data_IF_920906905153
#
_entry.id   IF_920906905153
#
_cell.length_a   1.000
_cell.length_b   1.000
_cell.length_c   1.000
_cell.angle_alpha   90.00
_cell.angle_beta   90.00
_cell.angle_gamma   90.00
#
_symmetry.space_group_name_H-M   'P 1'
#
loop_
_entity.id
_entity.type
_entity.pdbx_description
1 polymer ?
#
# COMPACT_ATOMS: atom_id res chain seq x y z
N UNK A 1 23.66 7.28 -37.00
CA UNK A 1 22.94 8.65 -37.02
C UNK A 1 22.86 8.72 -37.88
N UNK A 2 24.07 9.56 -38.33
CA UNK A 2 23.30 10.82 -39.79
C UNK A 2 22.74 10.64 -40.13
N UNK A 3 22.84 9.48 -40.66
CA UNK A 3 21.63 8.74 -41.66
C UNK A 3 20.32 8.63 -41.26
N UNK A 4 20.14 8.73 -40.06
CA UNK A 4 18.61 8.89 -39.77
C UNK A 4 17.94 9.88 -39.62
N UNK A 5 18.96 11.30 -39.14
CA UNK A 5 18.60 12.20 -38.53
C UNK A 5 17.61 13.07 -39.39
N UNK A 6 17.45 13.38 -40.75
CA UNK A 6 16.93 13.98 -41.46
C UNK A 6 15.53 13.26 -41.82
N UNK A 7 15.26 12.15 -41.29
CA UNK A 7 14.34 11.18 -41.24
C UNK A 7 13.34 11.34 -40.00
N UNK A 8 14.07 11.15 -38.86
CA UNK A 8 14.07 10.96 -37.80
C UNK A 8 13.27 12.47 -37.48
N UNK A 9 13.97 13.87 -37.57
CA UNK A 9 13.30 15.30 -37.52
C UNK A 9 12.03 15.39 -38.17
N UNK A 10 11.82 15.09 -39.22
CA UNK A 10 10.45 15.16 -40.30
C UNK A 10 9.28 13.98 -39.55
N UNK A 11 9.46 13.40 -39.05
CA UNK A 11 9.08 12.23 -37.67
C UNK A 11 8.37 12.95 -36.66
N UNK A 12 9.36 13.44 -35.78
CA UNK A 12 8.83 14.23 -34.33
C UNK A 12 8.47 15.72 -34.83
N UNK A 13 8.67 16.58 -35.96
CA UNK A 13 7.64 17.27 -36.52
C UNK A 13 6.51 16.94 -36.94
N UNK A 14 6.16 15.90 -37.08
CA UNK A 14 4.80 15.33 -37.45
C UNK A 14 4.34 15.09 -36.26
N UNK A 15 4.54 14.45 -35.08
CA UNK A 15 3.62 14.37 -34.06
C UNK A 15 4.07 15.28 -32.68
N UNK A 16 5.44 15.21 -32.46
CA UNK A 16 5.43 16.35 -31.26
C UNK A 16 5.70 17.56 -31.23
N UNK A 17 6.68 18.50 -32.32
CA UNK A 17 6.31 20.03 -32.48
C UNK A 17 7.85 20.13 -33.36
N UNK A 18 8.57 21.00 -32.65
CA UNK A 18 9.77 21.48 -33.30
C UNK A 18 10.89 20.75 -33.79
N UNK A 19 11.67 21.40 -35.11
CA UNK A 19 12.30 20.44 -35.38
C UNK A 19 14.10 20.71 -34.50
N UNK A 20 14.33 21.60 -33.18
CA UNK A 20 15.10 22.03 -32.27
C UNK A 20 15.54 21.01 -31.52
N UNK A 21 13.87 20.47 -31.08
CA UNK A 21 13.55 19.76 -29.74
C UNK A 21 14.26 18.09 -30.31
N UNK A 22 13.93 17.94 -31.52
CA UNK A 22 14.24 16.60 -32.57
C UNK A 22 15.49 16.67 -32.20
N UNK A 23 16.38 17.64 -32.60
CA UNK A 23 17.81 17.90 -32.57
C UNK A 23 18.58 17.77 -31.36
N UNK A 24 18.19 18.23 -30.07
CA UNK A 24 18.18 18.08 -28.85
C UNK A 24 18.31 16.80 -28.74
N UNK A 25 16.96 15.84 -28.73
CA UNK A 25 16.62 14.47 -28.78
C UNK A 25 17.92 13.96 -29.45
N UNK A 26 18.43 13.96 -30.36
CA UNK A 26 19.22 12.74 -31.09
C UNK A 26 20.55 12.96 -30.27
N UNK A 27 20.73 14.36 -29.79
CA UNK A 27 22.17 14.85 -29.13
C UNK A 27 22.78 13.56 -28.26
N UNK A 28 21.42 13.83 -27.21
CA UNK A 28 21.06 13.03 -26.06
C UNK A 28 21.32 11.11 -26.53
N UNK A 29 20.17 10.77 -27.19
CA UNK A 29 20.44 9.39 -28.50
C UNK A 29 22.07 8.75 -28.43
N UNK A 30 22.71 10.04 -29.04
CA UNK A 30 23.94 9.76 -29.48
C UNK A 30 25.22 9.40 -28.53
N UNK A 31 24.47 10.20 -27.15
CA UNK A 31 25.30 10.32 -26.08
C UNK A 31 25.13 9.29 -25.43
N UNK A 32 23.95 8.40 -25.55
CA UNK A 32 23.84 7.06 -24.91
C UNK A 32 24.21 5.77 -25.45
N UNK A 33 24.31 6.08 -27.24
CA UNK A 33 24.77 4.94 -27.88
C UNK A 33 26.29 5.25 -27.90
N UNK A 34 27.25 6.40 -27.68
CA UNK A 34 28.48 6.35 -27.52
C UNK A 34 29.23 5.86 -26.08
N UNK A 35 28.16 6.10 -24.91
CA UNK A 35 28.32 5.22 -23.28
C UNK A 35 28.46 4.08 -23.38
N UNK A 36 26.86 3.67 -24.06
CA UNK A 36 26.93 2.15 -24.57
C UNK A 36 28.01 1.01 -25.13
N UNK A 37 28.29 1.80 -26.25
CA UNK A 37 29.28 1.42 -26.74
C UNK A 37 30.54 1.06 -26.14
N UNK A 38 30.97 2.51 -24.91
CA UNK A 38 32.09 3.11 -24.24
C UNK A 38 32.19 0.68 -23.51
N UNK A 39 30.82 0.74 -22.81
CA UNK A 39 30.85 -0.06 -21.70
C UNK A 39 30.92 -1.53 -22.25
N UNK A 40 30.22 -1.65 -23.42
CA UNK A 40 29.72 -3.51 -23.61
C UNK A 40 31.14 -3.56 -25.42
N UNK A 41 31.44 -2.29 -25.70
CA UNK A 41 32.16 -2.59 -27.12
C UNK A 41 31.13 -2.95 -28.40
N UNK A 42 29.91 -2.87 -28.26
CA UNK A 42 28.51 -3.10 -28.77
C UNK A 42 27.87 -1.56 -29.26
N UNK A 43 27.71 -1.10 -30.64
CA UNK A 43 27.19 -0.27 -30.62
C UNK A 43 25.90 0.14 -31.74
N UNK A 44 24.51 -0.09 -31.82
CA UNK A 44 23.82 -0.58 -32.31
C UNK A 44 22.34 1.00 -32.95
N UNK A 45 22.75 1.62 -33.85
CA UNK A 45 21.82 3.31 -33.50
C UNK A 45 20.45 2.85 -34.10
N UNK A 46 19.89 1.11 -34.21
CA UNK A 46 18.50 0.89 -34.79
C UNK A 46 18.21 -0.21 -34.06
N UNK A 47 18.90 -0.73 -33.13
CA UNK A 47 18.86 -1.77 -32.38
C UNK A 47 18.85 -1.66 -31.09
N UNK A 48 18.69 -0.95 -30.09
CA UNK A 48 19.03 -0.81 -28.39
C UNK A 48 18.95 -2.14 -28.05
N UNK A 49 20.06 -2.61 -26.94
CA UNK A 49 19.61 -3.65 -26.10
C UNK A 49 19.97 -3.20 -24.56
N UNK A 50 18.72 -3.92 -23.94
CA UNK A 50 18.76 -3.75 -22.61
C UNK A 50 20.14 -3.56 -21.49
N UNK A 51 20.69 -4.82 -22.31
CA UNK A 51 21.98 -4.86 -21.18
C UNK A 51 23.32 -3.81 -21.66
N UNK A 52 23.58 -3.16 -20.68
CA UNK A 52 24.22 -2.17 -20.51
C UNK A 52 23.03 -0.99 -20.54
N UNK A 53 22.06 -0.29 -20.65
CA UNK A 53 21.03 0.34 -21.03
C UNK A 53 20.85 1.40 -19.86
N UNK A 54 20.82 0.62 -18.56
CA UNK A 54 20.71 1.33 -17.15
C UNK A 54 22.22 1.96 -17.05
N UNK A 55 23.19 0.91 -17.15
CA UNK A 55 24.58 1.27 -16.67
C UNK A 55 25.37 2.52 -17.52
N UNK A 56 25.04 3.09 -19.17
CA UNK A 56 24.53 3.75 -19.47
C UNK A 56 24.00 5.42 -19.47
N UNK A 57 23.01 4.93 -18.90
CA UNK A 57 21.97 5.84 -18.38
C UNK A 57 22.57 6.70 -17.25
N UNK A 58 22.94 5.92 -16.08
CA UNK A 58 23.41 6.08 -14.91
C UNK A 58 25.03 7.09 -15.00
N UNK A 59 25.89 6.77 -15.97
CA UNK A 59 26.79 7.49 -15.94
C UNK A 59 26.82 8.62 -16.70
N UNK A 60 25.64 8.39 -17.89
CA UNK A 60 25.21 9.57 -18.48
C UNK A 60 24.78 11.00 -17.63
N UNK A 61 23.50 10.50 -16.41
CA UNK A 61 23.12 11.09 -15.61
C UNK A 61 23.87 11.71 -14.77
N UNK A 62 24.96 11.03 -14.25
CA UNK A 62 26.15 11.21 -12.89
C UNK A 62 27.23 12.33 -13.63
N UNK A 63 27.08 12.44 -15.35
CA UNK A 63 27.85 13.55 -16.20
C UNK A 63 27.02 14.89 -15.91
N UNK A 64 26.04 14.68 -16.51
CA UNK A 64 24.78 15.93 -16.60
C UNK A 64 24.63 16.88 -15.05
N UNK A 65 25.21 16.79 -13.92
CA UNK A 65 25.51 17.79 -12.95
C UNK A 65 24.72 17.60 -11.85
N UNK A 66 25.80 18.02 -10.87
CA UNK A 66 26.11 17.87 -9.68
C UNK A 66 24.75 18.12 -8.75
N UNK A 67 23.10 18.20 -8.94
CA UNK A 67 22.24 18.52 -7.78
C UNK A 67 21.20 18.05 -8.37
N UNK A 68 20.63 17.48 -9.27
CA UNK A 68 19.29 16.55 -9.76
C UNK A 68 19.49 15.45 -10.74
N UNK A 69 20.25 14.33 -10.06
CA UNK A 69 20.37 13.11 -10.69
C UNK A 69 19.26 12.23 -11.31
N UNK A 70 17.95 12.16 -10.52
CA UNK A 70 16.94 11.63 -10.49
C UNK A 70 15.85 12.18 -11.85
N UNK A 71 15.42 14.01 -11.70
CA UNK A 71 15.23 14.10 -12.76
C UNK A 71 16.12 14.05 -14.36
N UNK A 72 17.39 13.62 -14.57
CA UNK A 72 18.06 13.91 -15.59
C UNK A 72 17.85 12.57 -16.16
N UNK A 73 18.04 11.14 -15.07
CA UNK A 73 17.66 10.10 -15.69
C UNK A 73 16.04 9.77 -16.15
N UNK A 74 15.02 10.25 -15.60
CA UNK A 74 13.53 10.09 -16.52
C UNK A 74 13.80 10.59 -17.86
N UNK A 75 14.01 12.26 -17.41
CA UNK A 75 14.43 12.96 -19.15
C UNK A 75 15.07 11.77 -19.96
N UNK A 76 16.11 11.26 -19.28
CA UNK A 76 16.86 10.69 -20.66
C UNK A 76 16.24 9.00 -21.00
N UNK A 77 15.24 8.54 -20.22
CA UNK A 77 14.99 7.62 -20.67
C UNK A 77 13.68 7.81 -21.15
N UNK A 78 12.39 9.03 -21.12
CA UNK A 78 11.67 9.60 -21.81
C UNK A 78 12.24 9.89 -23.28
N UNK A 79 13.47 10.33 -23.39
CA UNK A 79 14.25 10.63 -24.65
C UNK A 79 14.41 9.56 -25.73
N UNK A 80 15.13 8.43 -25.16
CA UNK A 80 15.31 7.21 -25.50
C UNK A 80 13.77 6.65 -25.84
N UNK A 81 13.20 7.02 -25.30
CA UNK A 81 11.57 5.94 -25.36
C UNK A 81 10.74 6.96 -26.57
N UNK A 82 11.04 8.05 -26.75
CA UNK A 82 10.69 8.80 -28.01
C UNK A 82 11.29 8.64 -29.75
N UNK A 83 13.02 8.11 -29.64
CA UNK A 83 13.72 7.44 -30.36
C UNK A 83 13.20 6.11 -30.48
N UNK A 84 12.83 5.11 -29.54
CA UNK A 84 12.89 3.88 -29.72
C UNK A 84 11.28 3.50 -30.50
N UNK A 85 10.77 4.54 -30.86
CA UNK A 85 8.97 4.31 -31.15
C UNK A 85 8.91 5.28 -32.47
N UNK A 86 10.14 6.01 -33.01
CA UNK A 86 10.68 6.33 -34.15
C UNK A 86 11.24 5.31 -34.72
N UNK A 87 12.11 4.29 -34.08
CA UNK A 87 12.60 3.40 -34.97
C UNK A 87 11.80 2.46 -35.54
N UNK A 88 10.63 1.86 -34.04
CA UNK A 88 9.48 1.11 -34.79
C UNK A 88 8.14 1.42 -35.74
N UNK A 89 8.23 2.91 -35.44
CA UNK A 89 7.12 3.52 -37.17
C UNK A 89 7.33 3.56 -38.25
N UNK A 90 8.92 3.88 -37.89
CA UNK A 90 9.72 4.40 -39.40
C UNK A 90 10.01 2.55 -39.80
N UNK A 91 9.86 2.16 -39.57
CA UNK A 91 10.59 0.25 -39.88
C UNK A 91 12.02 0.56 -40.17
N UNK A 92 12.88 1.48 -38.90
CA UNK A 92 14.21 1.36 -38.97
C UNK A 92 14.56 0.49 -38.19
N UNK A 93 13.87 -0.15 -37.12
CA UNK A 93 13.94 -1.03 -35.96
C UNK A 93 14.57 -2.29 -36.88
N UNK A 94 15.57 -2.56 -36.41
CA UNK A 94 16.32 -4.04 -36.75
C UNK A 94 16.56 -5.00 -35.86
N UNK A 95 15.75 -5.09 -34.64
CA UNK A 95 15.03 -5.94 -33.65
C UNK A 95 14.21 -6.73 -34.12
N UNK A 96 13.83 -7.78 -33.10
CA UNK A 96 12.67 -8.76 -33.42
C UNK A 96 11.67 -7.73 -32.21
N UNK A 97 10.02 -7.70 -32.80
CA UNK A 97 9.59 -7.37 -31.80
C UNK A 97 8.88 -7.76 -30.26
N UNK A 98 9.53 -8.41 -30.16
CA UNK A 98 9.97 -9.06 -28.74
C UNK A 98 10.97 -7.99 -28.33
N UNK A 99 12.15 -8.10 -28.83
CA UNK A 99 13.18 -7.09 -28.22
C UNK A 99 12.93 -5.24 -28.38
N UNK A 100 11.85 -5.51 -29.50
CA UNK A 100 11.17 -4.01 -29.00
C UNK A 100 10.31 -3.32 -27.79
N UNK A 101 9.75 -4.64 -27.34
CA UNK A 101 8.37 -4.62 -26.50
C UNK A 101 9.53 -4.54 -25.14
N UNK A 102 10.44 -5.66 -25.25
CA UNK A 102 11.26 -5.34 -24.06
C UNK A 102 11.83 -4.06 -23.12
N UNK A 103 12.54 -3.04 -24.62
CA UNK A 103 12.90 -2.00 -24.34
C UNK A 103 11.81 -0.80 -24.38
N UNK A 104 10.95 -0.81 -24.63
CA UNK A 104 9.79 0.14 -24.56
C UNK A 104 8.96 -0.04 -23.32
N UNK A 105 8.72 -1.05 -22.78
CA UNK A 105 8.32 -1.80 -21.78
C UNK A 105 9.36 -1.24 -20.37
N UNK A 106 10.49 -1.06 -20.90
CA UNK A 106 11.86 -0.52 -20.11
C UNK A 106 11.68 1.07 -19.90
N UNK A 107 11.54 1.62 -21.25
CA UNK A 107 12.17 3.04 -21.10
C UNK A 107 10.50 4.02 -20.43
N UNK A 108 9.44 2.77 -20.85
CA UNK A 108 8.14 3.64 -20.38
C UNK A 108 7.97 3.73 -18.57
N UNK A 109 8.89 2.82 -18.33
CA UNK A 109 8.52 2.45 -16.94
C UNK A 109 7.67 1.28 -17.09
N UNK A 110 6.60 1.29 -18.33
CA UNK A 110 5.64 0.24 -18.05
C UNK A 110 5.88 -1.54 -17.93
N UNK A 111 7.46 -1.68 -17.70
CA UNK A 111 8.37 -2.26 -16.79
C UNK A 111 8.82 -1.66 -15.37
N UNK A 112 7.83 -1.27 -14.93
CA UNK A 112 7.32 -1.60 -13.63
C UNK A 112 7.15 -2.91 -13.63
N UNK A 113 8.34 -3.96 -13.19
CA UNK A 113 8.83 -4.98 -13.55
C UNK A 113 7.58 -5.69 -12.95
N UNK A 114 7.48 -6.95 -13.87
CA UNK A 114 6.47 -7.93 -13.94
C UNK A 114 6.34 -8.48 -12.22
N UNK A 115 7.32 -7.85 -11.46
CA UNK A 115 6.43 -7.20 -10.15
C UNK A 115 5.52 -6.24 -9.70
N UNK A 116 5.39 -5.34 -10.43
CA UNK A 116 4.21 -4.95 -9.95
C UNK A 116 2.96 -4.64 -11.01
N UNK A 117 2.72 -5.52 -11.88
CA UNK A 117 1.72 -6.84 -11.98
C UNK A 117 0.98 -6.81 -11.00
N UNK A 118 -0.25 -6.25 -10.73
CA UNK A 118 -0.96 -6.70 -9.76
C UNK A 118 -1.72 -7.63 -10.06
N UNK A 119 -1.70 -8.95 -9.90
CA UNK A 119 -2.09 -10.24 -10.24
C UNK A 119 -3.81 -10.32 -10.07
N UNK A 120 -4.36 -11.11 -10.85
CA UNK A 120 -6.41 -11.07 -10.44
C UNK A 120 -6.40 -11.67 -9.28
N UNK A 121 -7.15 -10.92 -8.57
CA UNK A 121 -7.11 -11.23 -6.86
C UNK A 121 -8.47 -12.37 -6.92
N UNK A 122 -7.56 -13.63 -6.44
CA UNK A 122 -8.92 -14.33 -6.20
C UNK A 122 -9.83 -14.40 -4.66
N UNK A 123 -11.18 -13.11 -4.90
CA UNK A 123 -11.02 -13.18 -3.26
C UNK A 123 -12.23 -14.36 -2.88
N UNK A 124 -11.63 -14.98 -1.60
CA UNK A 124 -12.62 -16.39 -1.70
C UNK A 124 -13.68 -15.95 -1.45
N UNK A 125 -14.70 -16.93 -2.08
CA UNK A 125 -16.14 -16.97 -1.31
C UNK A 125 -16.58 -17.81 -0.51
N UNK A 126 -16.65 -17.13 0.86
CA UNK A 126 -16.93 -17.31 1.95
C UNK A 126 -18.10 -16.50 2.33
N UNK A 127 -19.01 -17.51 3.23
CA UNK A 127 -20.63 -16.96 4.39
C UNK A 127 -19.63 -15.71 5.22
N UNK A 128 -20.81 -15.02 4.99
CA UNK A 128 -20.71 -14.02 5.67
C UNK A 128 -20.32 -14.33 7.41
N UNK A 129 -20.86 -15.27 7.91
CA UNK A 129 -21.03 -16.50 9.33
C UNK A 129 -19.47 -16.91 9.12
N UNK A 130 -18.83 -17.37 8.20
CA UNK A 130 -17.45 -18.13 8.21
C UNK A 130 -16.32 -17.03 8.34
N UNK A 131 -16.72 -15.80 7.09
CA UNK A 131 -16.03 -14.38 7.38
C UNK A 131 -15.46 -13.72 8.66
N UNK A 132 -16.87 -13.40 9.34
CA UNK A 132 -16.99 -13.21 11.22
C UNK A 132 -16.03 -13.70 12.10
N UNK A 133 -16.64 -15.37 11.50
CA UNK A 133 -15.64 -15.97 12.27
C UNK A 133 -14.00 -15.96 12.33
N UNK A 134 -13.60 -16.22 11.02
CA UNK A 134 -12.08 -15.96 10.64
C UNK A 134 -11.79 -14.67 10.77
N UNK A 135 -12.37 -13.24 10.91
CA UNK A 135 -12.05 -12.69 11.38
C UNK A 135 -11.80 -12.32 12.30
N UNK A 136 -12.48 -12.58 13.31
CA UNK A 136 -12.71 -13.11 14.89
C UNK A 136 -11.44 -13.64 15.59
N UNK A 137 -10.81 -14.47 14.34
CA UNK A 137 -9.68 -15.73 15.08
C UNK A 137 -8.74 -15.20 14.89
N UNK A 138 -8.23 -14.01 13.81
CA UNK A 138 -7.29 -13.07 13.60
C UNK A 138 -6.39 -12.59 14.94
N UNK A 139 -5.22 -13.00 15.30
CA UNK A 139 -4.82 -11.82 16.16
C UNK A 139 -4.54 -10.82 16.05
N UNK A 140 -4.78 -10.20 14.84
CA UNK A 140 -5.03 -8.62 15.00
C UNK A 140 -6.39 -7.92 15.63
N UNK A 141 -7.34 -8.82 14.89
CA UNK A 141 -8.81 -8.92 15.66
C UNK A 141 -8.74 -8.55 17.33
N UNK A 142 -8.51 -9.25 17.61
CA UNK A 142 -8.33 -9.51 19.20
C UNK A 142 -7.51 -8.70 19.62
N UNK A 143 -6.31 -8.52 19.07
CA UNK A 143 -5.35 -7.45 20.01
C UNK A 143 -5.84 -5.89 20.06
N UNK A 144 -6.94 -5.53 18.78
CA UNK A 144 -7.61 -4.18 18.99
C UNK A 144 -8.88 -4.50 19.90
N UNK A 145 -9.43 -5.48 19.63
CA UNK A 145 -10.35 -5.81 20.91
C UNK A 145 -10.27 -5.74 22.07
N UNK A 146 -8.90 -5.82 22.70
CA UNK A 146 -8.37 -5.89 23.83
C UNK A 146 -7.90 -4.50 24.45
N UNK A 147 -7.62 -4.07 22.91
CA UNK A 147 -7.39 -2.11 22.97
C UNK A 147 -8.46 -1.23 23.25
N UNK A 148 -9.91 -1.81 22.46
CA UNK A 148 -10.65 -1.12 23.04
C UNK A 148 -11.29 -1.20 24.18
N UNK A 149 -11.07 -2.42 24.71
CA UNK A 149 -11.65 -2.95 25.90
C UNK A 149 -10.61 -1.86 27.09
N UNK A 150 -9.51 -2.14 26.93
CA UNK A 150 -9.09 -0.89 28.16
C UNK A 150 -9.09 0.53 27.62
N UNK A 151 -9.49 0.83 25.93
CA UNK A 151 -9.88 2.35 26.07
C UNK A 151 -10.92 2.60 26.75
N UNK A 152 -12.03 1.43 27.17
CA UNK A 152 -13.26 1.47 27.58
C UNK A 152 -13.63 2.95 27.42
N UNK A 153 -14.04 3.78 28.14
CA UNK A 153 -14.99 5.10 27.94
C UNK A 153 -14.16 6.90 27.45
N UNK A 154 -12.70 6.12 27.47
CA UNK A 154 -12.18 7.07 26.75
C UNK A 154 -10.38 7.14 27.17
N UNK A 155 -9.55 7.07 26.89
CA UNK A 155 -8.15 7.34 27.24
C UNK A 155 -7.49 8.83 27.33
N UNK A 156 -6.41 9.48 28.50
CA UNK A 156 -5.46 10.54 28.26
C UNK A 156 -4.76 10.74 26.64
N UNK A 157 -4.62 11.62 26.31
CA UNK A 157 -3.63 11.61 25.31
C UNK A 157 -2.99 12.68 25.16
N UNK A 158 -2.17 12.78 24.77
CA UNK A 158 -1.54 14.76 24.51
C UNK A 158 -1.93 14.65 23.52
N UNK A 159 -1.29 16.27 22.96
CA UNK A 159 -1.83 17.58 21.90
C UNK A 159 -1.96 16.63 20.45
N UNK A 160 -0.73 15.82 20.31
CA UNK A 160 -0.33 15.32 19.43
C UNK A 160 -1.56 14.03 19.25
N UNK A 161 -2.25 13.73 20.10
CA UNK A 161 -2.83 12.22 20.24
C UNK A 161 -2.17 10.79 20.41
N UNK A 162 -0.76 11.56 21.23
CA UNK A 162 0.09 10.00 21.59
C UNK A 162 -0.56 10.08 22.69
N UNK A 163 -0.63 8.50 23.39
CA UNK A 163 -0.75 8.08 24.50
C UNK A 163 0.56 8.91 25.45
N UNK A 164 -0.19 8.79 26.96
CA UNK A 164 0.46 9.25 27.50
C UNK A 164 1.47 8.04 28.29
N UNK A 165 3.04 8.64 28.83
CA UNK A 165 4.15 7.75 29.38
C UNK A 165 3.55 6.89 30.03
N UNK A 166 2.52 6.91 31.45
CA UNK A 166 2.03 6.22 32.34
C UNK A 166 1.18 5.15 31.42
N UNK A 167 0.78 5.55 30.40
CA UNK A 167 -0.39 4.98 29.77
C UNK A 167 0.06 3.43 28.80
N UNK A 168 1.32 3.34 28.57
CA UNK A 168 1.85 2.69 27.50
C UNK A 168 1.99 1.50 27.82
N UNK A 169 2.21 0.95 29.02
CA UNK A 169 2.46 -0.28 29.67
C UNK A 169 1.45 -1.10 29.59
N UNK A 170 -0.24 -0.45 29.79
CA UNK A 170 -0.96 -1.14 29.63
C UNK A 170 -1.61 -1.37 28.25
N UNK A 171 -1.52 -0.11 27.58
CA UNK A 171 -2.06 0.19 26.23
C UNK A 171 -0.78 -1.27 25.49
N UNK A 172 0.18 -1.27 25.46
CA UNK A 172 1.15 -2.15 25.04
C UNK A 172 0.41 -3.95 25.38
N UNK A 173 0.27 -4.10 26.37
CA UNK A 173 0.22 -5.05 27.11
C UNK A 173 -1.23 -5.66 26.68
N UNK A 174 -2.17 -4.75 26.38
CA UNK A 174 -3.44 -4.70 25.37
C UNK A 174 -3.17 -5.28 23.90
N UNK A 175 -2.05 -5.08 23.21
CA UNK A 175 -1.83 -5.52 21.73
C UNK A 175 -0.42 -6.61 22.21
N UNK A 176 -0.45 -7.30 23.50
CA UNK A 176 0.61 -8.20 23.42
C UNK A 176 2.14 -8.04 23.79
N UNK A 177 1.92 -6.89 24.06
CA UNK A 177 3.78 -6.16 23.93
C UNK A 177 4.14 -5.74 25.25
N UNK A 178 5.43 -6.02 25.99
CA UNK A 178 5.69 -5.87 27.09
C UNK A 178 6.57 -4.35 26.68
N UNK A 179 6.00 -3.38 26.83
CA UNK A 179 7.05 -2.24 26.72
C UNK A 179 6.30 -1.55 28.24
N UNK A 180 7.54 -0.25 28.84
CA UNK A 180 6.81 0.74 29.52
C UNK A 180 7.19 2.21 29.33
N UNK A 181 6.53 3.25 29.40
CA UNK A 181 6.86 4.36 29.07
C UNK A 181 8.01 4.94 30.19
N UNK A 182 8.63 5.05 29.39
CA UNK A 182 10.28 6.13 30.54
C UNK A 182 10.81 7.31 29.52
N UNK A 183 11.01 8.37 30.68
CA UNK A 183 11.51 9.65 30.16
C UNK A 183 13.01 8.90 29.45
N UNK A 184 13.00 8.65 28.12
CA UNK A 184 14.41 8.24 27.38
C UNK A 184 15.72 9.72 28.22
N UNK A 185 16.52 9.36 28.82
CA UNK A 185 17.90 10.04 28.35
C UNK A 185 17.96 10.68 27.34
N UNK A 186 18.00 11.99 27.25
CA UNK A 186 18.45 12.83 25.61
C UNK A 186 19.55 12.07 24.87
N UNK A 187 18.88 11.26 24.09
CA UNK A 187 20.17 10.55 23.42
C UNK A 187 20.27 11.05 22.20
N UNK A 188 21.65 11.69 21.83
CA UNK A 188 22.18 12.60 21.05
C UNK A 188 21.29 11.50 19.41
N UNK A 189 20.43 12.01 18.58
CA UNK A 189 19.72 12.21 17.52
C UNK A 189 21.25 11.47 16.46
N UNK A 190 21.22 10.59 15.54
CA UNK A 190 22.26 10.51 14.72
C UNK A 190 22.49 8.79 14.68
N UNK A 191 22.80 7.74 15.94
CA UNK A 191 22.76 6.35 15.46
C UNK A 191 22.32 5.82 16.17
N UNK A 192 21.17 5.07 15.85
CA UNK A 192 20.23 4.07 16.55
C UNK A 192 20.09 3.57 15.04
N UNK A 193 20.93 2.42 14.36
CA UNK A 193 20.66 1.83 13.63
C UNK A 193 20.81 0.30 14.63
N UNK A 194 19.95 -0.53 14.42
CA UNK A 194 19.61 -1.62 15.22
C UNK A 194 20.91 -3.52 15.34
N UNK A 195 21.91 -2.75 15.60
CA UNK A 195 23.31 -3.60 16.39
C UNK A 195 22.82 -4.33 17.30
N UNK A 196 21.12 -4.53 16.68
CA UNK A 196 20.54 -6.44 17.88
C UNK A 196 20.76 -7.39 17.27
N UNK A 197 21.72 -7.75 16.64
CA UNK A 197 21.96 -9.46 15.72
C UNK A 197 22.33 -10.13 17.20
N UNK A 198 21.85 -9.95 18.56
CA UNK A 198 21.61 -11.31 19.45
C UNK A 198 20.70 -12.19 18.95
N UNK A 199 21.18 -13.01 18.12
CA UNK A 199 20.62 -14.48 17.97
C UNK A 199 20.38 -15.39 19.38
N UNK A 200 19.13 -15.18 19.59
CA UNK A 200 19.09 -15.95 20.98
C UNK A 200 17.93 -15.20 21.67
N UNK A 201 16.87 -15.23 21.73
CA UNK A 201 15.31 -15.59 21.88
C UNK A 201 14.78 -14.48 23.67
N UNK A 202 14.75 -13.11 22.94
CA UNK A 202 14.60 -12.45 23.51
C UNK A 202 12.96 -11.93 23.70
N UNK A 203 12.35 -13.43 23.78
CA UNK A 203 10.81 -13.26 24.08
C UNK A 203 10.71 -12.74 25.37
N UNK A 204 10.37 -11.56 25.45
CA UNK A 204 9.95 -11.25 27.30
C UNK A 204 11.12 -10.29 27.61
N UNK A 205 11.90 -9.61 26.83
CA UNK A 205 12.34 -8.20 27.33
C UNK A 205 11.79 -6.87 27.31
N UNK A 206 11.23 -6.10 28.48
CA UNK A 206 10.62 -5.14 28.79
C UNK A 206 11.31 -4.04 28.27
N UNK A 207 11.07 -3.92 27.12
CA UNK A 207 11.28 -2.10 26.33
C UNK A 207 10.89 -1.02 27.12
N UNK A 208 12.35 -0.54 27.54
CA UNK A 208 11.56 1.04 27.80
C UNK A 208 11.53 1.69 26.64
N UNK A 209 10.49 2.47 26.53
CA UNK A 209 9.99 3.49 25.49
C UNK A 209 10.06 5.24 25.97
N UNK A 210 10.38 5.65 24.92
CA UNK A 210 9.95 7.47 24.68
C UNK A 210 8.73 8.15 24.79
N UNK A 211 7.96 7.00 23.46
CA UNK A 211 6.80 7.30 23.25
C UNK A 211 5.99 6.06 22.39
N UNK A 212 5.21 6.08 22.12
CA UNK A 212 4.14 4.73 22.00
C UNK A 212 4.85 4.53 20.64
N UNK A 213 4.94 5.21 19.80
CA UNK A 213 5.97 4.89 18.18
C UNK A 213 6.88 3.85 18.41
N UNK A 214 7.43 4.25 19.55
CA UNK A 214 8.99 2.89 19.85
C UNK A 214 8.01 1.75 20.18
N UNK A 215 7.08 1.49 19.98
CA UNK A 215 6.43 0.46 20.23
C UNK A 215 5.02 0.10 18.75
N UNK A 216 6.17 -0.69 17.82
CA UNK A 216 5.43 -0.23 16.16
C UNK A 216 4.03 -1.05 16.15
N UNK A 217 3.84 -2.43 16.82
CA UNK A 217 2.81 -2.93 17.08
C UNK A 217 1.54 -2.42 17.33
N UNK A 218 2.04 -1.45 18.47
CA UNK A 218 1.05 -0.69 19.27
C UNK A 218 0.63 0.56 18.56
N UNK A 219 1.57 1.30 17.83
CA UNK A 219 1.37 2.79 16.68
C UNK A 219 0.64 2.24 15.78
N UNK A 220 1.04 1.03 14.83
CA UNK A 220 0.52 0.47 13.79
C UNK A 220 -1.31 0.42 14.17
N UNK A 221 -1.47 -0.34 14.87
CA UNK A 221 -2.87 -0.76 15.74
C UNK A 221 -3.72 0.27 15.74
N UNK A 222 -3.18 1.37 16.80
CA UNK A 222 -3.28 2.69 17.08
C UNK A 222 -4.18 3.67 16.08
N UNK A 223 -3.38 3.49 15.33
CA UNK A 223 -3.09 4.62 13.59
C UNK A 223 -4.68 3.69 13.10
N UNK A 224 -4.24 2.77 12.90
CA UNK A 224 -5.57 1.45 12.06
C UNK A 224 -6.85 2.22 12.77
N UNK A 225 -6.98 2.27 13.84
CA UNK A 225 -8.16 2.01 15.00
C UNK A 225 -8.67 3.92 14.82
N UNK A 226 -7.99 4.92 14.67
CA UNK A 226 -8.56 5.93 14.21
C UNK A 226 -8.75 6.37 12.50
N UNK A 227 -8.09 5.80 11.78
CA UNK A 227 -8.09 5.77 10.35
C UNK A 227 -9.15 5.32 10.07
N UNK A 228 -9.93 3.80 10.62
CA UNK A 228 -11.02 3.70 10.42
C UNK A 228 -12.73 3.93 11.23
N UNK A 229 -12.01 5.23 12.09
CA UNK A 229 -13.00 5.64 13.04
C UNK A 229 -13.57 5.03 13.99
N UNK A 230 -12.59 3.88 14.48
CA UNK A 230 -13.55 3.00 15.54
C UNK A 230 -13.16 3.79 17.23
N UNK A 231 -11.91 4.94 16.69
CA UNK A 231 -11.57 5.78 17.83
C UNK A 231 -11.51 7.14 17.60
N UNK A 232 -11.77 8.07 18.21
CA UNK A 232 -11.93 9.73 17.81
C UNK A 232 -10.68 9.85 18.59
N UNK A 233 -9.72 10.82 18.23
CA UNK A 233 -8.84 11.49 18.86
C UNK A 233 -9.28 13.18 18.93
N UNK A 234 -9.89 13.34 20.46
CA UNK A 234 -10.11 14.96 20.57
C UNK A 234 -8.78 15.60 21.56
N UNK A 235 -8.82 16.59 21.39
CA UNK A 235 -7.73 17.73 22.32
C UNK A 235 -6.82 17.04 23.07
N UNK A 236 -7.09 16.22 23.91
CA UNK A 236 -6.83 15.31 25.27
C UNK A 236 -7.20 13.96 25.63
N UNK A 237 -8.18 13.45 24.47
CA UNK A 237 -8.68 12.08 24.98
C UNK A 237 -8.52 11.41 23.87
N UNK A 238 -8.28 9.93 23.55
CA UNK A 238 -8.84 9.51 22.51
C UNK A 238 -10.10 8.82 22.98
N UNK A 239 -11.35 8.57 22.61
CA UNK A 239 -12.32 8.00 23.21
C UNK A 239 -13.00 6.81 21.75
N UNK A 240 -14.21 6.06 22.23
CA UNK A 240 -14.73 5.38 21.06
C UNK A 240 -15.40 6.09 19.91
N UNK A 241 -15.39 5.94 18.52
CA UNK A 241 -15.49 6.52 17.68
C UNK A 241 -16.86 5.89 17.00
N UNK A 242 -17.62 6.37 16.34
CA UNK A 242 -18.57 5.43 15.37
C UNK A 242 -18.60 4.01 15.48
N UNK A 243 -17.42 3.70 14.57
CA UNK A 243 -17.25 2.72 14.34
C UNK A 243 -17.30 1.31 15.38
N UNK A 244 -17.18 2.01 16.89
CA UNK A 244 -16.48 0.85 18.28
C UNK A 244 -18.07 0.34 18.37
N UNK A 245 -19.02 0.68 18.13
CA UNK A 245 -20.29 0.51 18.34
C UNK A 245 -20.99 -0.85 17.03
N UNK A 246 -20.31 -0.67 16.38
CA UNK A 246 -20.01 -1.68 14.71
C UNK A 246 -19.62 -2.73 15.48
N UNK A 247 -18.03 -2.37 15.91
CA UNK A 247 -17.31 -3.82 15.95
C UNK A 247 -17.39 -5.01 16.66
N UNK A 248 -18.36 -4.60 18.05
CA UNK A 248 -19.09 -5.68 18.62
C UNK A 248 -21.25 -6.18 18.49
N UNK A 249 -21.24 -5.10 17.59
CA UNK A 249 -22.33 -4.55 17.48
C UNK A 249 -23.43 -6.16 17.03
N UNK A 250 -24.52 -6.70 17.32
CA UNK A 250 -25.32 -7.45 17.08
C UNK A 250 -25.21 -7.98 15.57
N UNK A 251 -25.31 -7.22 14.33
CA UNK A 251 -25.53 -7.22 12.93
C UNK A 251 -24.28 -7.82 11.93
N UNK A 252 -23.88 -9.16 11.65
CA UNK A 252 -22.95 -9.41 10.98
C UNK A 252 -22.12 -8.74 9.99
N UNK A 253 -23.28 -8.24 9.72
CA UNK A 253 -23.33 -6.89 8.35
C UNK A 253 -21.49 -6.26 8.60
N UNK A 254 -22.56 -5.17 9.88
CA UNK A 254 -21.83 -3.90 10.12
C UNK A 254 -20.43 -4.53 10.84
N UNK A 255 -20.20 -5.90 11.57
CA UNK A 255 -18.95 -6.10 11.81
C UNK A 255 -18.14 -6.96 10.71
N UNK A 256 -18.53 -7.30 9.75
CA UNK A 256 -17.38 -7.90 8.73
C UNK A 256 -16.72 -6.29 8.05
N UNK A 257 -18.14 -5.35 7.75
CA UNK A 257 -17.96 -3.77 7.23
C UNK A 257 -16.35 -2.93 8.39
N UNK A 258 -16.54 -2.98 9.22
CA UNK A 258 -15.67 -1.96 9.87
C UNK A 258 -14.52 -3.16 10.33
N UNK A 259 -13.76 -4.22 10.62
CA UNK A 259 -13.05 -5.21 10.16
C UNK A 259 -12.17 -5.35 9.20
N UNK A 260 -13.22 -4.97 8.24
CA UNK A 260 -12.70 -4.68 7.06
C UNK A 260 -12.18 -3.71 6.58
N UNK A 261 -12.47 -2.56 6.79
CA UNK A 261 -12.20 -1.37 6.94
C UNK A 261 -10.79 -0.75 7.86
N UNK A 262 -10.92 -1.39 8.94
CA UNK A 262 -9.86 -1.35 9.95
C UNK A 262 -8.40 -2.55 9.49
N UNK A 263 -9.03 -3.46 8.86
CA UNK A 263 -7.69 -4.45 8.73
C UNK A 263 -6.91 -3.46 7.15
N UNK A 264 -7.97 -3.22 5.89
CA UNK A 264 -7.70 -2.17 5.33
C UNK A 264 -6.88 -1.51 5.25
N UNK A 265 -7.37 -0.36 6.55
CA UNK A 265 -6.29 0.68 6.95
C UNK A 265 -5.18 0.23 7.25
N UNK A 266 -4.94 -0.65 8.06
CA UNK A 266 -3.55 -1.27 8.40
C UNK A 266 -2.58 -1.73 7.60
N UNK A 267 -3.16 -2.41 6.22
CA UNK A 267 -2.59 -2.84 5.08
C UNK A 267 -1.82 -1.73 4.10
N UNK A 268 -2.93 -0.27 3.97
CA UNK A 268 -2.62 0.52 3.66
C UNK A 268 -1.35 1.35 4.14
N UNK A 269 -1.17 1.59 5.36
CA UNK A 269 -0.01 2.32 6.11
C UNK A 269 1.26 0.79 5.83
N UNK A 270 0.67 -0.24 6.10
CA UNK A 270 1.85 -1.15 6.04
C UNK A 270 2.16 -1.39 4.44
N UNK A 271 1.67 -1.01 3.49
CA UNK A 271 2.24 -1.01 2.03
C UNK A 271 2.87 0.47 1.46
N UNK A 272 2.65 1.64 2.45
CA UNK A 272 3.09 2.95 2.32
C UNK A 272 4.25 2.88 3.01
N UNK A 273 5.29 3.72 2.45
CA UNK A 273 6.96 4.19 2.66
C UNK A 273 6.68 4.87 3.54
N UNK A 274 5.99 4.98 5.21
CA UNK A 274 5.61 6.58 5.93
C UNK A 274 7.61 7.03 7.02
N UNK A 275 8.01 5.76 6.38
CA UNK A 275 10.01 6.07 7.04
C UNK A 275 11.11 6.46 6.29
N UNK A 276 10.15 6.88 4.95
CA UNK A 276 11.33 7.29 4.15
C UNK A 276 11.66 8.66 4.68
N UNK A 277 12.03 8.91 5.48
CA UNK A 277 12.77 9.97 6.18
C UNK A 277 14.73 10.26 5.27
N UNK A 278 14.01 10.17 4.14
CA UNK A 278 15.13 10.45 3.57
C UNK A 278 14.81 11.60 2.25
N UNK A 279 13.63 12.00 1.46
CA UNK A 279 13.07 12.13 0.82
C UNK A 279 12.75 13.42 0.90
N UNK A 280 12.11 13.43 2.24
CA UNK A 280 10.50 15.13 2.73
C UNK A 280 10.07 14.65 1.53
N UNK A 281 9.54 13.09 0.94
CA UNK A 281 8.52 13.46 -0.69
C UNK A 281 7.23 12.80 0.27
N UNK A 282 6.48 12.35 -0.22
CA UNK A 282 5.40 12.18 0.11
C UNK A 282 5.48 10.70 -0.08
N UNK A 283 4.38 9.91 1.09
CA UNK A 283 4.60 8.38 1.46
C UNK A 283 4.05 8.09 -0.09
N UNK A 284 5.56 7.05 -0.27
CA UNK A 284 5.46 6.06 -1.77
C UNK A 284 4.80 4.92 -1.22
N UNK A 285 4.64 3.89 -2.36
CA UNK A 285 4.29 2.66 -2.39
C UNK A 285 5.40 2.17 -1.96
N UNK A 286 5.49 1.26 -1.20
CA UNK A 286 6.55 -0.27 -0.71
C UNK A 286 6.04 -1.23 -1.32
N UNK A 287 6.91 -1.01 -3.15
CA UNK A 287 6.44 -1.84 -4.55
C UNK A 287 6.50 -3.26 -4.21
N UNK A 288 7.48 -3.70 -3.51
CA UNK A 288 8.43 -4.97 -3.40
C UNK A 288 7.16 -5.96 -2.20
N UNK A 289 6.82 -5.13 -1.19
CA UNK A 289 6.22 -5.34 -0.46
C UNK A 289 4.24 -5.87 -0.82
N UNK A 290 3.63 -4.61 -1.87
CA UNK A 290 2.52 -4.85 -1.98
C UNK A 290 2.32 -6.18 -2.95
N UNK A 291 3.67 -6.39 -3.95
CA UNK A 291 3.61 -7.55 -4.58
C UNK A 291 3.72 -8.45 -4.58
N UNK A 292 4.39 -8.74 -3.17
CA UNK A 292 4.04 -10.33 -2.45
C UNK A 292 2.93 -10.60 -2.03
N UNK A 293 2.27 -9.64 -1.09
CA UNK A 293 1.06 -9.62 -0.34
C UNK A 293 -0.10 -9.79 -1.72
N UNK A 294 0.12 -9.55 -2.98
CA UNK A 294 -1.09 -9.54 -3.85
C UNK A 294 -0.34 -11.51 -4.44
N UNK A 295 0.54 -11.63 -5.23
CA UNK A 295 0.92 -12.60 -5.32
C UNK A 295 0.33 -13.84 -4.22
N UNK A 296 0.62 -13.21 -2.82
CA UNK A 296 0.14 -14.10 -1.44
C UNK A 296 -1.45 -14.45 -1.97
N UNK A 297 -2.26 -13.64 -2.28
CA UNK A 297 -3.45 -13.86 -2.60
C UNK A 297 -4.05 -15.01 -3.39
N UNK A 298 -3.19 -15.00 -4.15
CA UNK A 298 -3.36 -16.17 -5.51
C UNK A 298 -3.17 -17.21 -5.62
N UNK A 299 -3.16 -18.49 -6.54
CA UNK A 299 -2.47 -20.06 -6.50
C UNK A 299 -1.28 -19.81 -6.51
N UNK A 300 -0.03 -19.02 -7.37
CA UNK A 300 0.64 -18.78 -7.31
C UNK A 300 1.66 -17.83 -6.00
N UNK A 301 1.74 -17.51 -4.56
CA UNK A 301 2.04 -16.97 -4.21
C UNK A 301 4.30 -17.27 -4.08
N UNK A 302 4.55 -16.08 -3.50
CA UNK A 302 5.93 -16.12 -3.88
C UNK A 302 6.67 -16.52 -2.42
N UNK A 303 7.69 -17.87 -3.14
CA UNK A 303 8.60 -18.56 -2.32
C UNK A 303 9.63 -17.54 -1.44
N UNK A 304 9.67 -17.71 -0.24
CA UNK A 304 10.35 -17.09 0.30
C UNK A 304 11.99 -17.33 0.88
N UNK A 305 12.52 -18.43 -0.08
CA UNK A 305 13.48 -18.09 -0.51
C UNK A 305 14.02 -17.34 -1.58
N UNK A 306 13.35 -17.28 -2.72
CA UNK A 306 12.87 -15.95 -3.16
C UNK A 306 13.11 -14.60 -2.91
N UNK A 307 12.56 -14.13 -2.17
CA UNK A 307 12.32 -12.65 -1.66
C UNK A 307 13.91 -13.20 -0.42
N UNK A 308 14.74 -14.11 0.06
CA UNK A 308 15.62 -14.09 0.64
C UNK A 308 16.47 -13.76 -0.38
N UNK A 309 16.97 -14.29 -1.58
CA UNK A 309 17.86 -14.58 -2.27
C UNK A 309 18.02 -12.64 -2.84
N UNK A 310 16.71 -12.19 -3.12
CA UNK A 310 16.50 -10.87 -3.59
C UNK A 310 16.62 -10.26 -2.30
N UNK A 311 16.93 -10.00 -1.23
CA UNK A 311 17.62 -9.17 -0.18
C UNK A 311 18.94 -9.88 0.27
N UNK A 312 19.06 -10.69 -0.53
CA UNK A 312 20.74 -10.96 -0.34
C UNK A 312 21.74 -10.92 -1.64
N UNK A 313 21.30 -10.73 -2.71
CA UNK A 313 21.74 -10.18 -4.32
C UNK A 313 22.44 -9.09 -4.13
N UNK A 314 22.83 -8.32 -2.85
CA UNK A 314 23.59 -6.98 -3.04
C UNK A 314 25.13 -7.30 -3.84
N UNK A 315 25.16 -8.07 -4.79
CA UNK A 315 25.95 -8.26 -5.56
C UNK A 315 25.78 -7.80 -7.50
N UNK A 316 24.01 -7.94 -7.59
CA UNK A 316 23.90 -7.72 -8.91
C UNK A 316 23.41 -6.79 -9.11
N UNK A 317 23.48 -5.19 -8.82
CA UNK A 317 23.31 -4.45 -8.94
C UNK A 317 22.18 -2.96 -8.74
N UNK A 318 21.52 -3.92 -8.19
CA UNK A 318 20.34 -2.80 -7.82
C UNK A 318 20.24 -3.33 -6.13
N UNK A 319 20.98 -2.02 -5.43
CA UNK A 319 21.36 -2.03 -3.64
C UNK A 319 19.71 -1.79 -3.19
N UNK A 320 18.59 -0.79 -3.91
CA UNK A 320 17.36 -0.30 -3.91
C UNK A 320 16.53 -1.60 -3.36
N UNK A 321 16.62 -2.12 -4.66
CA UNK A 321 15.45 -3.66 -4.32
C UNK A 321 15.97 -4.41 -3.24
N UNK A 322 17.31 -4.55 -3.20
CA UNK A 322 17.66 -5.30 -1.92
C UNK A 322 16.95 -5.30 -0.47
N UNK A 323 17.41 -3.77 -0.66
CA UNK A 323 17.00 -2.83 1.05
C UNK A 323 15.75 -3.13 0.77
N UNK A 324 14.63 -2.42 -0.47
CA UNK A 324 13.26 -3.22 -0.38
C UNK A 324 12.49 -4.30 -0.21
N UNK A 325 13.63 -5.44 -0.44
CA UNK A 325 12.84 -6.78 0.00
C UNK A 325 13.18 -7.22 1.19
N UNK A 326 14.92 -6.43 2.05
CA UNK A 326 14.99 -7.18 2.99
C UNK A 326 13.79 -6.09 4.05
N UNK A 327 13.53 -4.73 3.92
CA UNK A 327 12.09 -3.96 4.93
C UNK A 327 11.41 -5.06 4.75
N UNK A 328 10.44 -5.04 3.12
CA UNK A 328 9.70 -6.35 2.78
C UNK A 328 9.51 -7.59 3.78
N UNK A 329 10.59 -8.14 4.17
CA UNK A 329 10.55 -9.54 4.71
C UNK A 329 9.98 -9.05 6.68
N UNK A 330 10.67 -7.48 6.81
CA UNK A 330 10.26 -7.46 8.45
C UNK A 330 9.06 -6.94 8.84
N UNK A 331 8.69 -6.48 7.25
CA UNK A 331 6.69 -6.61 7.47
C UNK A 331 6.18 -7.31 7.81
N UNK A 332 6.49 -8.26 6.57
CA UNK A 332 6.07 -9.62 6.58
C UNK A 332 5.72 -10.80 7.51
N UNK A 333 6.59 -10.71 8.94
CA UNK A 333 7.05 -10.58 9.54
C UNK A 333 6.05 -10.29 10.64
N UNK A 334 6.13 -8.96 10.78
CA UNK A 334 4.81 -8.30 11.35
C UNK A 334 3.64 -8.48 10.85
N UNK A 335 3.20 -8.57 10.19
CA UNK A 335 1.91 -8.94 9.19
C UNK A 335 1.64 -10.72 9.84
N UNK A 336 2.50 -11.33 9.90
CA UNK A 336 2.39 -12.47 10.30
C UNK A 336 1.93 -12.77 11.72
N UNK A 337 2.70 -12.16 12.80
CA UNK A 337 2.26 -11.80 14.19
C UNK A 337 1.23 -11.45 13.81
N UNK A 338 0.44 -10.56 13.05
CA UNK A 338 -1.23 -10.47 13.16
C UNK A 338 -2.26 -11.31 12.65
N UNK A 339 -1.90 -12.24 12.00
CA UNK A 339 -2.12 -13.24 11.51
C UNK A 339 -2.62 -13.07 10.17
N UNK A 340 -2.11 -11.96 9.45
CA UNK A 340 -2.72 -11.29 8.03
C UNK A 340 -2.06 -12.06 6.89
N UNK A 341 -0.58 -12.74 7.20
CA UNK A 341 0.39 -13.56 6.32
C UNK A 341 0.24 -14.67 7.01
N UNK A 342 0.16 -16.10 6.29
CA UNK A 342 1.47 -17.02 6.67
C UNK A 342 2.26 -17.30 6.17
N UNK A 343 3.88 -17.50 6.61
CA UNK A 343 5.14 -17.51 6.01
C UNK A 343 5.21 -18.80 6.48
N UNK A 344 5.34 -20.01 5.10
CA UNK A 344 5.25 -21.27 5.59
C UNK A 344 6.83 -21.19 4.57
N UNK A 345 6.63 -22.07 3.29
CA UNK A 345 7.98 -21.64 2.18
C UNK A 345 7.43 -20.67 1.39
N UNK A 346 6.17 -20.09 1.29
CA UNK A 346 5.46 -19.16 0.34
C UNK A 346 5.19 -18.08 1.33
N UNK A 347 4.90 -16.65 1.03
CA UNK A 347 3.96 -15.86 1.72
C UNK A 347 2.62 -15.90 1.27
N UNK A 348 1.66 -16.25 2.11
CA UNK A 348 0.10 -16.67 1.46
C UNK A 348 -0.64 -15.71 2.64
N UNK A 349 -1.34 -14.92 1.78
CA UNK A 349 -2.68 -14.03 2.95
C UNK A 349 -3.60 -15.04 3.07
N UNK A 350 -3.90 -14.68 4.41
CA UNK A 350 -4.86 -15.42 5.11
C UNK A 350 -6.37 -15.09 4.17
N UNK A 351 -7.26 -16.12 3.93
CA UNK A 351 -7.92 -16.17 2.97
C UNK A 351 -9.30 -15.02 3.11
N UNK A 352 -9.73 -14.49 4.59
CA UNK A 352 -10.57 -13.25 5.31
C UNK A 352 -9.86 -11.58 4.87
N UNK A 353 -8.72 -12.19 4.84
CA UNK A 353 -7.84 -10.60 4.31
C UNK A 353 -7.88 -10.09 3.19
N UNK A 354 -7.96 -11.09 2.01
CA UNK A 354 -8.37 -10.79 0.38
C UNK A 354 -8.94 -9.84 0.39
N UNK A 355 -9.99 -9.62 0.98
CA UNK A 355 -11.07 -8.87 0.26
C UNK A 355 -10.73 -7.59 1.16
N UNK A 356 -9.85 -7.42 2.07
CA UNK A 356 -9.30 -6.20 2.76
C UNK A 356 -7.64 -5.56 2.06
N UNK A 357 -7.16 -6.26 1.16
CA UNK A 357 -6.27 -6.02 0.60
C UNK A 357 -5.93 -5.68 -0.76
N UNK A 358 -7.42 -5.90 -1.53
CA UNK A 358 -7.35 -5.72 -2.79
C UNK A 358 -7.89 -3.74 -2.46
N UNK A 359 -8.50 -3.37 -1.69
CA UNK A 359 -8.54 -1.43 -1.16
C UNK A 359 -7.35 -0.85 -0.42
N UNK A 360 -6.69 -1.66 0.17
CA UNK A 360 -5.59 -1.23 0.53
C UNK A 360 -4.22 -0.61 -0.46
N UNK A 361 -4.28 -1.76 -1.66
CA UNK A 361 -3.39 -1.19 -2.67
C UNK A 361 -3.67 -0.34 -3.05
N UNK A 362 -5.28 -0.33 -3.80
CA UNK A 362 -6.07 0.89 -4.56
C UNK A 362 -5.97 2.28 -4.18
N UNK A 363 -6.14 2.11 -3.14
CA UNK A 363 -5.81 3.42 -1.79
C UNK A 363 -4.44 3.87 -1.85
N UNK A 364 -3.33 3.53 -1.70
CA UNK A 364 -1.94 3.30 -1.86
C UNK A 364 -1.80 4.13 -3.25
N UNK A 365 -2.18 3.21 -4.66
CA UNK A 365 -2.13 3.66 -5.93
C UNK A 365 -2.48 4.98 -6.28
N UNK A 366 -3.99 5.33 -5.93
CA UNK A 366 -4.55 6.35 -6.10
C UNK A 366 -4.05 7.59 -5.42
N UNK A 367 -3.36 7.29 -4.58
CA UNK A 367 -2.56 8.27 -3.27
C UNK A 367 -1.59 9.19 -4.29
N UNK A 368 -0.43 8.06 -4.86
CA UNK A 368 0.96 8.29 -5.67
C UNK A 368 0.49 9.12 -6.53
N UNK A 369 0.04 9.02 -7.53
CA UNK A 369 -0.37 9.62 -8.97
C UNK A 369 -1.06 11.16 -8.56
N UNK A 370 -0.93 11.63 -7.36
CA UNK A 370 -1.56 12.93 -7.00
C UNK A 370 -2.95 13.03 -7.75
N UNK A 371 -3.49 11.89 -7.09
CA UNK A 371 -4.62 11.85 -7.83
C UNK A 371 -5.75 13.34 -7.24
N UNK A 372 -6.09 13.89 -7.90
CA UNK A 372 -7.53 14.74 -7.67
C UNK A 372 -8.81 13.83 -7.47
N UNK A 373 -9.49 13.71 -6.37
CA UNK A 373 -10.68 13.01 -6.31
C UNK A 373 -11.83 13.99 -7.20
N UNK A 374 -11.36 15.10 -7.45
CA UNK A 374 -12.82 15.54 -7.81
C UNK A 374 -12.78 15.16 -9.70
N UNK A 375 -11.56 14.51 -10.19
CA UNK A 375 -11.30 14.22 -11.25
C UNK A 375 -12.25 13.05 -11.60
N UNK A 376 -12.85 12.40 -11.07
CA UNK A 376 -13.94 11.58 -11.39
C UNK A 376 -15.28 11.52 -11.36
N UNK A 377 -15.84 11.26 -12.10
CA UNK A 377 -17.28 11.07 -11.91
C UNK A 377 -17.75 10.10 -11.38
N UNK A 378 -18.22 10.34 -10.08
CA UNK A 378 -19.09 8.84 -9.21
C UNK A 378 -17.95 7.17 -9.88
N UNK A 379 -16.93 7.06 -9.07
CA UNK A 379 -16.93 5.63 -9.01
C UNK A 379 -17.94 4.38 -9.24
N UNK A 380 -18.08 3.67 -9.92
CA UNK A 380 -19.16 2.64 -10.37
C UNK A 380 -19.82 1.88 -9.13
N UNK A 381 -21.26 2.84 -8.53
CA UNK A 381 -21.58 2.54 -7.08
C UNK A 381 -21.38 0.95 -6.82
N UNK A 382 -20.41 0.52 -5.74
CA UNK A 382 -20.80 -1.12 -5.41
C UNK A 382 -22.62 -1.33 -4.83
N UNK A 383 -23.56 -0.66 -5.43
CA UNK A 383 -25.09 -0.68 -5.25
C UNK A 383 -25.74 -1.98 -5.88
N UNK A 384 -25.04 -2.78 -6.51
CA UNK A 384 -25.32 -4.15 -6.98
C UNK A 384 -25.53 -5.10 -6.27
N UNK A 385 -25.90 -4.93 -5.06
CA UNK A 385 -26.07 -6.08 -3.97
C UNK A 385 -27.39 -5.66 -3.17
N UNK A 386 -28.05 -4.31 -3.17
CA UNK A 386 -29.02 -3.64 -2.48
C UNK A 386 -30.44 -4.56 -3.24
N UNK A 387 -30.48 -4.97 -4.59
CA UNK A 387 -31.54 -5.36 -5.15
C UNK A 387 -32.45 -6.51 -5.06
N UNK A 388 -32.19 -7.30 -3.81
CA UNK A 388 -32.87 -8.91 -4.03
C UNK A 388 -33.51 -8.96 -2.46
N UNK A 389 -34.22 -7.88 -2.01
CA UNK A 389 -35.18 -7.69 -1.01
C UNK A 389 -36.73 -7.38 -1.42
N UNK A 390 -37.74 -8.21 -1.48
CA UNK A 390 -38.70 -7.99 -1.58
C UNK A 390 -39.61 -7.98 -2.78
N UNK A 391 -39.93 -9.15 -3.02
CA UNK A 391 -41.19 -8.83 -4.33
C UNK A 391 -42.25 -10.46 -3.30
N UNK A 392 -42.82 -10.18 -1.83
CA UNK A 392 -43.39 -10.64 -1.17
C UNK A 392 -45.30 -10.22 -2.15
N UNK A 393 -45.15 -11.35 -2.97
CA UNK A 393 -46.62 -10.83 -3.71
C UNK A 393 -48.05 -10.64 -2.42
N UNK A 394 -48.16 -9.66 -2.50
CA UNK A 394 -49.75 -9.40 -1.41
C UNK A 394 -50.67 -9.65 -2.23
N UNK A 395 -51.17 -10.62 -1.95
CA UNK A 395 -52.53 -11.32 -2.61
C UNK A 395 -53.55 -10.44 -2.23
N UNK A 396 -54.36 -9.40 -2.79
CA UNK A 396 -55.78 -8.60 -2.60
C UNK A 396 -56.62 -9.77 -2.71
N UNK A 397 -57.08 -10.05 -1.51
CA UNK A 397 -58.23 -10.31 -1.43
C UNK A 397 -59.74 -9.83 -0.26
N UNK A 398 -60.54 -9.32 -1.07
CA UNK A 398 -61.50 -8.56 -0.23
C UNK A 398 -62.71 -8.95 0.87
N UNK A 399 -63.40 -8.31 1.43
CA UNK A 399 -65.16 -8.02 1.59
C UNK A 399 -64.95 -8.46 3.06
N UNK A 400 -65.43 -7.96 3.76
CA UNK A 400 -65.93 -8.41 5.12
C UNK A 400 -66.89 -6.96 6.12
N UNK A 401 -67.52 -5.89 5.96
CA UNK A 401 -68.08 -5.48 6.74
C UNK A 401 -68.61 -5.85 8.06
N UNK A 402 -67.97 -5.56 9.34
CA UNK A 402 -69.16 -5.36 10.33
C UNK A 402 -68.81 -4.90 11.54
N UNK A 403 -69.37 -3.59 11.51
CA UNK A 403 -69.70 -2.37 12.87
C UNK A 403 -69.47 -3.17 14.05
N UNK A 404 -69.04 -2.35 15.00
CA UNK A 404 -69.79 -2.17 16.42
C UNK A 404 -68.51 -1.54 17.44
N UNK A 405 -68.97 -0.39 18.09
CA UNK A 405 -68.74 0.06 19.37
C UNK A 405 -67.16 0.02 19.87
N UNK A 406 -66.99 1.68 19.72
CA UNK A 406 -66.15 2.20 20.83
C UNK A 406 -66.78 2.11 22.73
N UNK A 407 -66.27 1.69 23.37
CA UNK A 407 -65.87 3.21 24.37
C UNK A 407 -64.26 2.94 25.22
N UNK A 408 -64.14 4.04 26.02
CA UNK A 408 -63.06 4.93 26.22
C UNK A 408 -62.06 4.74 26.51
N UNK A 409 -61.03 5.59 26.91
CA UNK A 409 -60.16 6.41 27.32
C UNK A 409 -59.89 5.70 29.11
N UNK A 410 -58.41 5.68 28.95
CA UNK A 410 -58.28 5.32 30.55
C UNK A 410 -56.81 6.69 30.38
N UNK A 411 -56.69 7.84 30.96
CA UNK A 411 -55.34 8.52 30.93
C UNK A 411 -55.09 8.90 32.10
N UNK A 412 -54.10 8.07 32.59
CA UNK A 412 -53.04 8.65 33.89
C UNK A 412 -52.49 9.44 33.69
N UNK A 413 -52.42 10.44 34.51
CA UNK A 413 -51.71 12.11 34.74
C UNK A 413 -51.30 11.50 36.20
N UNK A 414 -49.89 12.41 36.45
CA UNK A 414 -48.84 11.66 37.47
C UNK A 414 -49.26 12.81 38.64
N UNK A 415 -49.11 11.63 39.20
CA UNK A 415 -48.88 12.39 41.27
C UNK A 415 -48.03 13.71 41.34
N UNK A 416 -47.95 14.37 42.18
CA UNK A 416 -47.18 15.12 43.17
C UNK A 416 -47.04 14.84 44.51
N UNK A 417 -45.23 15.07 44.94
CA UNK A 417 -45.34 15.33 46.17
C UNK A 417 -45.41 15.24 47.10
N UNK A 418 -44.69 14.27 48.23
CA UNK A 418 -43.87 14.70 49.39
C UNK A 418 -42.58 14.46 49.78
#
# INVERSE_FOLDING_TARGET
>A
MDSLTGDFVRWYEGTFGDASDALDCLEVVKLFITTTHALTDRSWATKLELAGLEDAAETIAGTLIENDGEDALDDLYDTLHVYVDYLKESGHWSGTDAEYNDIHDFLTGESISEFQRIPDFQVPDLSQQDQDQAFAGLPLIQRATCLLEWIGAGKEVTSTGVLRLKDIAEAAAAVGVQAVGKRAPRRPAGLAFHDAEEEGGHQGALLEVGTMHDVPVLSDVWAALVRSGIITLGSTRATPGPGADLWNGQDIADRLEIRCEFTTALLADAVTDTDSSWSGQEPELDGVLAVILAKGATADPMEVEELTELATSGNTGDIFLAFSALRARSKLAALADFGLVRVDSHYTVTPVVVQSLVPAIAEVLLSAEGYDPEDFEDPPSLRGIEDVRDDDGVATGGAGTRRVNAPPSNVTQPHPDK
#
